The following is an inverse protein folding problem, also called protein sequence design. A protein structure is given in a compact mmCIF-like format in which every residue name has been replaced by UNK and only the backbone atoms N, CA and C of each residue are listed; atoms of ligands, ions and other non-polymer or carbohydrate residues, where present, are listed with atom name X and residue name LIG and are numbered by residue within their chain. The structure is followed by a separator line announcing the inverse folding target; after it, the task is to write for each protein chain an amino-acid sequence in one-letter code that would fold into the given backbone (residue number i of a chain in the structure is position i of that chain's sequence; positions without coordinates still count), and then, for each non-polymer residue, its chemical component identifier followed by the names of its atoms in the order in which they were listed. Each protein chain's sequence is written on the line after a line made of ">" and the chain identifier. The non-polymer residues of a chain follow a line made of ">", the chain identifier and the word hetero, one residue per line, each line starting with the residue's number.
data_IF_892820526102
#
_entry.id   IF_892820526102
#
_cell.length_a   1.000
_cell.length_b   1.000
_cell.length_c   1.000
_cell.angle_alpha   90.00
_cell.angle_beta   90.00
_cell.angle_gamma   90.00
#
_symmetry.space_group_name_H-M   'P 1'
#
loop_
_entity.id
_entity.type
_entity.pdbx_description
1 polymer ?
#
# COMPACT_ATOMS: atom_id res chain seq x y z
N UNK A 1 15.37 -21.07 7.47
CA UNK A 1 15.80 -21.51 8.79
C UNK A 1 15.58 -20.15 9.22
N UNK A 2 15.06 -20.16 10.08
CA UNK A 2 14.60 -17.99 10.89
C UNK A 2 16.00 -18.29 11.43
N UNK A 3 16.59 -17.13 11.50
CA UNK A 3 17.66 -16.81 12.44
C UNK A 3 17.27 -15.71 14.23
N UNK A 4 16.13 -16.08 14.18
CA UNK A 4 16.06 -15.54 15.82
C UNK A 4 17.30 -15.65 16.44
N UNK A 5 18.01 -14.29 16.83
CA UNK A 5 19.29 -13.58 17.64
C UNK A 5 19.98 -12.35 16.56
N UNK A 6 19.36 -11.77 15.69
CA UNK A 6 19.75 -10.42 15.90
C UNK A 6 19.71 -9.99 17.12
N UNK A 7 20.21 -10.17 18.10
CA UNK A 7 19.97 -9.34 19.40
C UNK A 7 20.49 -8.37 19.34
N UNK A 8 19.94 -7.04 19.52
CA UNK A 8 20.16 -5.91 20.25
C UNK A 8 21.34 -5.02 19.67
N UNK A 9 21.39 -4.69 18.31
CA UNK A 9 21.54 -3.28 17.91
C UNK A 9 21.26 -1.98 18.78
N UNK A 10 21.93 -1.85 19.84
CA UNK A 10 21.93 -0.72 20.37
C UNK A 10 22.00 0.47 19.09
N UNK A 11 21.09 1.54 19.29
CA UNK A 11 21.38 3.00 18.34
C UNK A 11 22.44 3.31 19.28
N UNK A 12 23.07 3.51 20.01
CA UNK A 12 24.60 3.88 20.45
C UNK A 12 25.25 3.36 19.58
N UNK A 13 25.47 1.76 19.43
CA UNK A 13 26.72 1.39 18.78
C UNK A 13 26.63 1.95 17.32
N UNK A 14 25.83 2.48 16.48
CA UNK A 14 25.73 2.59 14.86
C UNK A 14 26.16 3.96 15.34
N UNK A 15 25.90 4.75 16.05
CA UNK A 15 26.67 6.24 15.84
C UNK A 15 28.16 6.19 16.79
N UNK A 16 28.37 4.93 17.49
CA UNK A 16 29.76 5.13 18.11
C UNK A 16 31.24 4.20 16.89
N UNK A 17 29.88 3.72 15.89
CA UNK A 17 30.84 2.84 15.06
C UNK A 17 31.08 3.61 13.74
N UNK A 18 29.97 5.32 13.78
CA UNK A 18 30.32 5.84 12.31
C UNK A 18 31.38 6.88 13.15
N UNK A 19 31.35 6.97 14.34
CA UNK A 19 32.77 8.08 15.13
C UNK A 19 33.85 7.21 15.26
N UNK A 20 34.20 6.43 15.37
CA UNK A 20 35.48 5.97 16.05
C UNK A 20 35.87 4.77 15.09
N UNK A 21 35.53 4.25 14.30
CA UNK A 21 36.67 3.43 13.39
C UNK A 21 35.91 2.88 11.93
N UNK A 22 36.14 3.25 10.83
CA UNK A 22 35.09 3.86 9.81
C UNK A 22 35.17 1.77 9.32
N UNK A 23 33.45 1.85 8.50
CA UNK A 23 33.19 1.02 7.62
C UNK A 23 33.08 -0.44 7.51
N UNK A 24 33.74 -1.33 8.45
CA UNK A 24 33.69 -2.97 8.53
C UNK A 24 33.19 -3.25 9.38
N UNK A 25 32.34 -2.52 10.53
CA UNK A 25 31.10 -3.37 11.61
C UNK A 25 30.07 -3.94 10.36
N UNK A 26 29.70 -2.96 9.52
CA UNK A 26 28.28 -3.38 8.54
C UNK A 26 28.45 -4.21 7.48
N UNK A 27 30.30 -3.72 7.12
CA UNK A 27 30.39 -4.61 5.84
C UNK A 27 30.19 -6.40 6.52
N UNK A 28 30.48 -6.98 7.90
CA UNK A 28 30.42 -7.86 8.03
C UNK A 28 29.31 -8.07 8.55
N UNK A 29 28.29 -7.48 8.62
CA UNK A 29 26.94 -7.98 8.72
C UNK A 29 26.52 -8.25 7.29
N UNK A 30 26.32 -7.46 6.10
CA UNK A 30 26.05 -7.93 5.20
C UNK A 30 26.93 -9.15 4.67
N UNK A 31 26.29 -10.22 4.14
CA UNK A 31 27.07 -10.94 3.01
C UNK A 31 27.57 -10.50 1.77
N UNK A 32 29.19 -10.81 1.20
CA UNK A 32 29.93 -10.09 0.56
C UNK A 32 28.40 -10.36 -0.97
N UNK A 33 27.85 -11.35 -1.35
CA UNK A 33 27.26 -11.30 -2.27
C UNK A 33 25.93 -10.30 -2.55
N UNK A 34 25.40 -9.68 -1.40
CA UNK A 34 24.58 -8.47 -1.04
C UNK A 34 25.55 -7.63 -1.81
N UNK A 35 26.80 -7.52 -1.00
CA UNK A 35 27.45 -6.10 -1.84
C UNK A 35 27.81 -5.95 -3.00
N UNK A 36 28.15 -7.35 -3.64
CA UNK A 36 28.02 -7.49 -5.35
C UNK A 36 26.87 -6.68 -5.82
N UNK A 37 25.96 -6.93 -5.30
CA UNK A 37 24.53 -5.98 -5.90
C UNK A 37 24.54 -4.90 -5.52
N UNK A 38 24.70 -4.36 -4.70
CA UNK A 38 24.47 -2.71 -4.36
C UNK A 38 25.94 -2.42 -5.26
N UNK A 39 27.03 -2.33 -5.09
CA UNK A 39 28.34 -2.34 -5.52
C UNK A 39 28.13 -1.94 -7.61
N UNK A 40 27.30 -2.89 -7.70
CA UNK A 40 27.09 -2.81 -9.45
C UNK A 40 26.44 -2.39 -9.51
N UNK A 41 24.67 -2.21 -8.58
CA UNK A 41 22.96 -1.78 -9.38
C UNK A 41 22.86 0.04 -8.35
N UNK A 42 24.12 -0.03 -7.73
CA UNK A 42 23.66 1.55 -6.82
C UNK A 42 24.35 2.82 -7.11
N UNK A 43 24.03 3.71 -7.40
CA UNK A 43 24.28 4.27 -8.41
C UNK A 43 24.89 5.75 -7.54
N UNK A 44 24.49 5.72 -6.38
CA UNK A 44 25.81 6.74 -5.06
C UNK A 44 25.52 5.96 -3.65
N UNK A 45 26.77 6.27 -3.19
CA UNK A 45 26.65 6.09 -1.73
C UNK A 45 25.78 6.24 -0.86
N UNK A 46 24.98 6.93 -1.13
CA UNK A 46 23.59 6.93 0.14
C UNK A 46 22.46 6.04 -0.33
N UNK A 47 22.52 5.95 -1.57
CA UNK A 47 21.55 4.50 -2.34
C UNK A 47 22.12 3.41 -1.70
N UNK A 48 23.58 3.08 -1.62
CA UNK A 48 24.08 2.26 -1.17
C UNK A 48 23.80 1.56 0.29
N UNK A 49 23.90 2.92 1.84
CA UNK A 49 23.93 2.56 2.65
C UNK A 49 22.12 2.45 2.89
N UNK A 50 21.61 3.59 2.18
CA UNK A 50 20.10 2.93 2.48
C UNK A 50 19.60 1.10 2.39
N UNK A 51 20.11 0.65 1.20
CA UNK A 51 19.75 -0.60 1.21
C UNK A 51 20.37 -1.79 1.68
N UNK A 52 21.50 -1.30 2.29
CA UNK A 52 22.57 -2.00 3.49
C UNK A 52 21.39 -2.04 4.78
N UNK A 53 20.77 -0.64 4.81
CA UNK A 53 20.08 -0.83 5.91
C UNK A 53 18.87 -1.47 6.12
N UNK A 54 18.58 -2.07 4.97
CA UNK A 54 16.90 -2.48 4.77
C UNK A 54 17.44 -4.04 4.62
N UNK A 55 18.48 -4.71 4.25
CA UNK A 55 19.36 -5.44 4.38
C UNK A 55 19.27 -6.62 6.12
N UNK A 56 19.67 -5.44 6.94
CA UNK A 56 20.09 -5.58 7.95
C UNK A 56 18.66 -5.19 9.04
N UNK A 57 17.64 -4.49 8.79
CA UNK A 57 16.11 -4.32 9.23
C UNK A 57 15.33 -5.37 8.97
N UNK A 58 15.54 -6.07 7.25
CA UNK A 58 14.62 -6.75 6.95
C UNK A 58 14.84 -7.97 6.59
N UNK A 59 15.91 -8.23 6.64
CA UNK A 59 16.96 -9.73 6.39
C UNK A 59 16.77 -9.43 5.17
N UNK A 60 16.56 -9.14 4.20
CA UNK A 60 16.28 -9.01 2.37
C UNK A 60 17.10 -10.29 2.27
N UNK A 61 16.50 -11.20 1.53
CA UNK A 61 17.35 -12.06 0.17
C UNK A 61 18.28 -11.63 -0.54
N UNK A 62 19.75 -12.05 -1.32
CA UNK A 62 19.94 -11.37 -2.58
C UNK A 62 18.91 -11.26 -3.90
N UNK A 63 18.08 -12.08 -3.71
CA UNK A 63 16.76 -12.14 -4.78
C UNK A 63 16.00 -10.63 -5.10
N UNK A 64 15.05 -10.66 -3.63
CA UNK A 64 14.32 -9.55 -3.06
C UNK A 64 15.67 -8.48 -2.94
N UNK A 65 16.74 -7.94 -2.88
CA UNK A 65 17.39 -7.12 -3.04
C UNK A 65 17.49 -6.64 -4.84
N UNK A 66 17.75 -7.53 -4.97
CA UNK A 66 17.61 -7.33 -6.81
C UNK A 66 16.25 -6.82 -7.09
N UNK A 67 15.18 -6.89 -6.39
CA UNK A 67 14.14 -6.98 -6.63
C UNK A 67 13.42 -5.51 -6.35
N UNK A 68 13.75 -5.27 -5.16
CA UNK A 68 13.14 -3.97 -4.47
C UNK A 68 14.73 -2.51 -5.25
N UNK A 69 15.70 -3.02 -5.84
CA UNK A 69 16.60 -2.30 -6.56
C UNK A 69 15.86 -1.52 -8.11
N UNK A 70 15.40 -2.89 -8.74
CA UNK A 70 14.86 -2.43 -9.17
C UNK A 70 13.14 -1.92 -9.80
N UNK A 71 12.72 -2.21 -8.78
CA UNK A 71 11.67 -1.31 -8.04
C UNK A 71 11.74 0.54 -8.33
N UNK A 72 13.15 0.96 -7.85
CA UNK A 72 13.85 2.03 -7.74
C UNK A 72 13.39 2.79 -6.45
N UNK A 73 13.28 1.51 -5.82
CA UNK A 73 12.74 1.79 -3.82
C UNK A 73 13.67 3.20 -3.23
N UNK A 74 14.58 2.95 -4.09
CA UNK A 74 15.61 4.01 -3.28
C UNK A 74 15.14 5.79 -3.07
N UNK A 75 14.29 5.85 -4.69
CA UNK A 75 14.14 7.32 -5.16
C UNK A 75 12.60 7.61 -4.44
N UNK A 76 11.68 6.46 -4.02
CA UNK A 76 10.76 6.71 -3.49
C UNK A 76 11.04 7.05 -2.15
N UNK A 77 11.41 6.88 -1.46
CA UNK A 77 12.07 6.22 0.23
C UNK A 77 11.92 7.88 0.30
N UNK A 78 11.48 8.14 1.87
CA UNK A 78 11.19 9.56 2.00
C UNK A 78 10.48 10.70 1.48
N UNK A 79 9.81 10.85 0.52
CA UNK A 79 8.73 11.24 -0.03
C UNK A 79 7.59 11.46 0.44
N UNK A 80 6.85 10.38 1.64
CA UNK A 80 5.81 10.95 2.37
C UNK A 80 6.06 11.88 2.88
N UNK A 81 4.76 12.82 3.40
CA UNK A 81 4.65 14.49 3.48
C UNK A 81 4.07 13.81 5.27
N UNK A 82 5.26 14.53 5.82
CA UNK A 82 5.14 14.28 7.52
C UNK A 82 4.92 15.45 8.34
N UNK A 83 4.27 15.72 9.48
CA UNK A 83 4.97 16.87 10.01
C UNK A 83 5.78 15.53 11.16
N UNK A 84 6.15 14.52 11.52
CA UNK A 84 6.95 14.12 12.50
C UNK A 84 7.99 14.86 13.11
N UNK A 85 8.81 15.38 12.27
CA UNK A 85 9.84 16.32 12.46
C UNK A 85 9.56 17.07 13.75
N UNK A 86 8.77 18.05 13.90
CA UNK A 86 8.22 18.70 14.47
C UNK A 86 7.46 18.46 15.55
N UNK A 87 6.49 17.14 15.88
CA UNK A 87 5.79 16.44 16.43
C UNK A 87 6.11 15.09 17.76
N UNK A 88 7.28 15.03 17.05
CA UNK A 88 7.85 13.64 17.42
C UNK A 88 9.14 13.73 17.81
N UNK A 89 9.37 12.97 19.12
CA UNK A 89 11.61 14.02 19.29
C UNK A 89 12.05 13.33 18.41
N UNK A 90 13.09 13.54 17.93
CA UNK A 90 13.99 13.24 16.42
C UNK A 90 14.48 11.58 16.30
N UNK A 91 14.67 10.90 17.52
CA UNK A 91 14.59 9.70 17.88
C UNK A 91 13.71 8.99 17.01
N UNK A 92 12.70 9.59 17.57
CA UNK A 92 11.31 8.81 16.99
C UNK A 92 10.55 9.43 15.93
N UNK A 93 10.63 10.35 15.38
CA UNK A 93 10.81 11.30 14.08
C UNK A 93 11.57 10.18 12.72
N UNK A 94 13.14 10.03 13.22
CA UNK A 94 13.23 9.04 12.20
C UNK A 94 13.17 7.84 12.05
N UNK A 95 12.76 7.52 13.41
CA UNK A 95 12.17 6.18 13.23
C UNK A 95 10.80 5.88 12.32
N UNK A 96 10.11 6.78 12.42
CA UNK A 96 8.59 7.13 12.24
C UNK A 96 8.82 7.24 10.50
N UNK A 97 10.33 7.58 10.37
CA UNK A 97 9.84 8.32 8.66
C UNK A 97 10.82 7.02 7.80
N UNK A 98 11.39 6.47 8.63
CA UNK A 98 11.95 5.29 8.22
C UNK A 98 10.79 3.75 8.19
N UNK A 99 9.76 4.10 8.81
CA UNK A 99 8.43 3.49 8.46
C UNK A 99 7.78 3.30 7.89
N UNK A 100 7.31 4.93 7.09
CA UNK A 100 6.76 5.20 6.27
C UNK A 100 7.16 5.04 5.15
N UNK A 101 6.70 4.14 3.97
CA UNK A 101 6.64 4.01 2.75
C UNK A 101 6.10 4.69 1.46
N UNK A 102 6.59 5.51 0.54
CA UNK A 102 5.38 5.79 -0.53
C UNK A 102 5.99 5.84 -1.62
N UNK A 103 5.06 4.89 -2.60
CA UNK A 103 4.23 4.36 -2.37
C UNK A 103 4.25 3.36 -1.65
N UNK A 104 2.71 2.90 -0.99
CA UNK A 104 2.97 1.42 -1.08
C UNK A 104 2.45 0.85 -1.82
N UNK A 105 3.27 -0.81 -2.59
CA UNK A 105 2.79 -1.55 -3.15
C UNK A 105 1.91 -2.16 -2.73
N UNK A 106 0.69 -2.27 -3.17
CA UNK A 106 -0.63 -2.73 -3.21
C UNK A 106 -1.00 -4.20 -4.32
N UNK A 107 0.56 -4.32 -4.93
CA UNK A 107 0.50 -5.80 -5.85
C UNK A 107 -0.35 -6.74 -5.99
N UNK A 108 -0.15 -7.33 -4.57
CA UNK A 108 -1.05 -8.59 -3.92
C UNK A 108 -2.53 -8.66 -4.37
N UNK A 109 -2.90 -7.37 -4.36
CA UNK A 109 -4.57 -6.64 -4.21
C UNK A 109 -4.94 -6.99 -5.49
N UNK A 110 -6.33 -7.43 -5.56
CA UNK A 110 -6.55 -7.65 -7.10
C UNK A 110 -8.35 -7.01 -7.07
N UNK A 111 -8.88 -6.32 -8.14
CA UNK A 111 -9.76 -5.11 -7.34
C UNK A 111 -10.82 -5.06 -8.98
N UNK A 112 -11.73 -4.65 -8.88
CA UNK A 112 -12.55 -4.93 -10.03
C UNK A 112 -12.30 -3.08 -10.54
N UNK A 113 -12.32 -3.15 -11.94
CA UNK A 113 -12.51 -1.53 -12.62
C UNK A 113 -13.90 -0.69 -11.84
N UNK A 114 -12.93 0.42 -11.16
CA UNK A 114 -14.29 1.10 -10.41
C UNK A 114 -14.31 0.68 -9.31
N UNK A 115 -13.35 0.16 -8.41
CA UNK A 115 -14.04 -0.47 -6.83
C UNK A 115 -13.95 0.94 -6.38
N UNK A 116 -14.31 0.97 -5.19
CA UNK A 116 -14.90 1.82 -3.99
C UNK A 116 -14.02 2.16 -2.92
N UNK A 117 -14.02 3.22 -2.06
CA UNK A 117 -13.18 3.17 -0.74
C UNK A 117 -13.51 1.47 0.23
N UNK A 118 -14.87 1.32 -0.02
CA UNK A 118 -15.23 -0.27 0.76
C UNK A 118 -14.63 -1.19 0.41
N UNK A 119 -14.29 -1.25 -0.92
CA UNK A 119 -13.67 -2.12 -1.59
C UNK A 119 -12.41 -2.92 -1.50
N UNK A 120 -11.12 -1.33 -1.18
CA UNK A 120 -10.12 -1.30 -1.04
C UNK A 120 -9.82 -1.87 0.67
N UNK A 121 -10.70 -1.21 1.50
CA UNK A 121 -10.66 -1.85 2.63
C UNK A 121 -10.90 -3.31 2.76
N UNK A 122 -11.97 -3.60 2.07
CA UNK A 122 -12.27 -4.65 2.21
C UNK A 122 -10.97 -5.95 1.56
N UNK A 123 -10.41 -5.56 0.58
CA UNK A 123 -9.11 -6.20 -0.07
C UNK A 123 -7.90 -6.63 1.04
N UNK A 124 -7.46 -4.89 1.37
CA UNK A 124 -6.51 -5.05 2.39
C UNK A 124 -6.78 -5.66 3.59
N UNK A 125 -8.10 -5.65 4.16
CA UNK A 125 -7.98 -6.68 5.52
C UNK A 125 -8.43 -7.48 5.47
N UNK A 126 -8.62 -8.30 4.21
CA UNK A 126 -8.87 -9.62 3.34
C UNK A 126 -7.29 -10.34 3.58
N UNK A 127 -6.61 -9.95 3.10
CA UNK A 127 -5.07 -10.12 2.30
C UNK A 127 -3.84 -8.97 3.56
N UNK A 128 -4.25 -9.06 4.76
CA UNK A 128 -3.79 -8.34 5.64
C UNK A 128 -1.94 -8.80 6.45
N UNK A 129 -2.29 -10.20 5.97
CA UNK A 129 -0.56 -10.91 5.78
C UNK A 129 0.23 -9.91 4.92
N UNK A 130 -0.38 -9.91 3.29
CA UNK A 130 0.50 -9.23 2.52
C UNK A 130 0.25 -7.92 2.93
N UNK A 131 -0.07 -6.95 3.61
CA UNK A 131 -0.51 -6.23 4.16
C UNK A 131 0.70 -5.56 4.81
N UNK A 132 0.50 -6.32 6.02
CA UNK A 132 1.82 -6.17 6.61
C UNK A 132 3.04 -6.47 6.43
N UNK A 133 3.55 -7.14 5.33
CA UNK A 133 4.84 -7.17 4.75
C UNK A 133 4.89 -6.53 3.82
N UNK A 134 4.00 -5.35 3.77
CA UNK A 134 4.29 -4.12 2.59
C UNK A 134 4.41 -2.83 4.11
N UNK A 135 3.66 -2.66 5.06
CA UNK A 135 4.39 -2.06 5.70
C UNK A 135 5.84 -1.96 6.44
N UNK A 136 6.00 -3.52 6.58
CA UNK A 136 7.02 -3.37 7.17
C UNK A 136 7.41 -4.57 8.79
N UNK A 137 9.19 -4.26 8.69
CA UNK A 137 8.86 -4.66 10.38
C UNK A 137 8.51 -3.99 11.27
N UNK A 138 7.93 -4.86 12.16
CA UNK A 138 7.57 -4.59 13.81
C UNK A 138 5.69 -3.70 13.95
N UNK A 139 5.38 -3.90 12.56
CA UNK A 139 3.81 -4.04 12.81
C UNK A 139 3.43 -5.03 13.54
N UNK A 140 2.39 -4.73 14.06
CA UNK A 140 1.47 -5.89 15.13
C UNK A 140 -0.18 -5.57 14.66
N UNK A 141 -1.01 -6.30 13.74
CA UNK A 141 -2.17 -5.91 13.68
C UNK A 141 -3.48 -6.01 14.83
N UNK A 142 -3.66 -4.62 15.25
CA UNK A 142 -4.72 -4.68 16.46
C UNK A 142 -6.30 -4.89 15.78
N UNK A 143 -6.88 -4.78 15.23
CA UNK A 143 -7.84 -5.03 14.57
C UNK A 143 -8.26 -3.39 13.16
N UNK A 144 -9.32 -4.38 12.44
CA UNK A 144 -10.38 -3.39 11.31
C UNK A 144 -11.49 -2.84 12.36
N UNK A 145 -11.36 -1.45 11.64
CA UNK A 145 -12.99 -0.66 11.93
C UNK A 145 -12.90 -0.68 13.65
N UNK A 146 -11.83 -0.63 14.08
CA UNK A 146 -11.91 -0.64 15.90
C UNK A 146 -13.26 0.43 16.23
N UNK A 147 -13.94 0.48 17.31
CA UNK A 147 -14.74 1.23 17.71
C UNK A 147 -14.04 2.53 18.68
N UNK A 148 -13.95 2.96 18.37
CA UNK A 148 -13.32 4.34 19.43
C UNK A 148 -14.64 5.20 20.09
N UNK A 149 -15.06 5.29 21.43
CA UNK A 149 -16.38 5.94 21.53
C UNK A 149 -15.81 6.97 22.31
N UNK A 150 -16.46 8.12 21.82
CA UNK A 150 -15.57 9.04 22.26
C UNK A 150 -17.00 9.76 22.66
N UNK A 151 -17.03 10.38 24.02
CA UNK A 151 -18.33 10.65 24.52
C UNK A 151 -19.35 9.67 24.47
N UNK A 152 -20.71 9.84 23.55
CA UNK A 152 -21.74 8.92 23.84
C UNK A 152 -21.81 8.37 21.94
N UNK A 153 -20.91 8.67 21.43
CA UNK A 153 -20.57 8.17 19.55
C UNK A 153 -19.49 7.52 19.51
N UNK A 154 -19.85 6.41 18.60
CA UNK A 154 -19.00 5.31 18.09
C UNK A 154 -18.15 5.86 17.02
N UNK A 155 -16.98 6.00 16.66
CA UNK A 155 -16.18 6.23 15.42
C UNK A 155 -15.21 5.22 15.28
N UNK A 156 -15.14 4.79 13.51
CA UNK A 156 -14.64 3.74 13.12
C UNK A 156 -13.47 3.94 12.60
N UNK A 157 -12.01 3.88 13.02
CA UNK A 157 -10.85 4.02 12.01
C UNK A 157 -10.80 2.65 11.17
N UNK A 158 -10.45 3.22 10.24
CA UNK A 158 -10.35 1.69 8.53
C UNK A 158 -9.71 0.87 9.76
N UNK A 159 -8.19 1.21 9.96
CA UNK A 159 -7.51 0.27 10.36
C UNK A 159 -6.67 0.80 11.52
N UNK A 160 -6.36 -0.33 12.76
CA UNK A 160 -5.32 -0.22 13.82
C UNK A 160 -4.30 -1.04 13.87
N UNK A 161 -3.37 -0.38 13.68
CA UNK A 161 -2.07 -1.12 14.11
C UNK A 161 -1.26 -0.86 15.57
N UNK A 162 -0.31 -1.55 16.47
CA UNK A 162 1.23 -1.23 16.98
C UNK A 162 2.32 -1.63 16.46
N UNK A 163 2.99 -0.76 16.89
CA UNK A 163 4.41 -0.71 15.98
C UNK A 163 5.43 -0.95 17.42
N UNK A 164 5.89 -2.08 17.39
CA UNK A 164 6.50 -2.91 18.59
C UNK A 164 8.36 -1.93 18.98
N UNK A 165 8.72 -1.35 18.28
CA UNK A 165 9.78 -0.99 17.77
C UNK A 165 9.57 0.93 18.28
N UNK A 166 8.96 1.32 17.64
CA UNK A 166 8.35 2.98 17.72
C UNK A 166 7.25 2.72 19.35
N UNK A 167 6.74 1.57 20.30
CA UNK A 167 6.30 1.40 21.07
C UNK A 167 5.00 2.46 20.74
N UNK A 168 4.16 2.41 19.58
CA UNK A 168 2.66 3.50 19.64
C UNK A 168 2.11 2.48 18.86
N UNK A 169 0.69 3.12 19.02
CA UNK A 169 -0.58 2.82 18.31
C UNK A 169 -0.40 3.47 16.88
N UNK A 170 -0.78 2.90 15.68
CA UNK A 170 -0.76 3.44 14.36
C UNK A 170 -2.59 3.06 13.87
N UNK A 171 -2.85 4.30 13.30
CA UNK A 171 -4.32 4.64 13.05
C UNK A 171 -3.79 4.58 11.23
N UNK A 172 -3.99 3.79 10.48
CA UNK A 172 -4.41 4.15 8.85
C UNK A 172 -5.32 4.13 8.74
N UNK A 173 -5.83 4.89 7.99
CA UNK A 173 -6.69 5.66 7.11
C UNK A 173 -6.53 5.71 5.65
N UNK A 174 -7.82 4.75 4.68
CA UNK A 174 -7.56 4.40 3.07
C UNK A 174 -8.41 5.47 2.72
N UNK A 175 -7.83 5.70 1.29
CA UNK A 175 -8.98 7.00 0.51
C UNK A 175 -8.21 6.56 -0.95
N UNK A 176 -9.39 6.05 -2.11
CA UNK A 176 -9.43 5.35 -3.29
C UNK A 176 -9.30 6.82 -4.17
N UNK A 177 -9.25 8.27 -3.33
CA UNK A 177 -9.63 9.56 -3.97
C UNK A 177 -8.26 10.08 -3.38
N UNK A 178 -7.62 11.30 -4.18
CA UNK A 178 -6.61 12.43 -4.08
C UNK A 178 -6.54 12.48 -2.94
N UNK A 179 -5.66 13.31 -1.82
CA UNK A 179 -5.50 13.59 -0.56
C UNK A 179 -6.59 14.95 -0.62
N UNK A 180 -6.99 15.39 0.29
CA UNK A 180 -8.37 16.49 0.63
C UNK A 180 -7.94 16.79 1.98
N UNK A 181 -7.85 17.74 2.38
CA UNK A 181 -7.74 18.69 3.93
C UNK A 181 -8.55 17.68 4.66
N UNK A 182 -9.68 17.61 3.99
CA UNK A 182 -10.64 17.24 5.48
C UNK A 182 -10.14 15.47 6.09
N UNK A 183 -9.48 14.98 5.09
CA UNK A 183 -9.05 13.71 5.18
C UNK A 183 -8.57 13.95 6.78
N UNK A 184 -7.35 14.97 6.39
CA UNK A 184 -6.24 15.06 7.88
C UNK A 184 -6.98 15.36 9.14
N UNK A 185 -8.05 16.18 9.34
CA UNK A 185 -8.70 16.77 10.42
C UNK A 185 -9.33 15.14 10.85
N UNK A 186 -10.22 14.55 10.10
CA UNK A 186 -10.38 13.32 10.73
C UNK A 186 -9.59 12.43 10.87
N UNK A 187 -8.08 12.55 10.74
CA UNK A 187 -7.40 11.19 11.03
C UNK A 187 -6.62 12.14 12.28
N UNK A 188 -6.23 13.26 12.04
CA UNK A 188 -6.40 14.03 13.50
C UNK A 188 -6.91 13.81 15.19
N UNK A 189 -8.25 13.64 14.52
CA UNK A 189 -9.29 13.19 15.65
C UNK A 189 -8.97 11.72 15.83
N UNK A 190 -8.76 10.47 15.16
CA UNK A 190 -8.84 9.39 15.28
C UNK A 190 -7.52 9.31 16.32
N UNK A 191 -6.08 9.56 16.28
CA UNK A 191 -4.97 10.06 16.82
C UNK A 191 -5.28 10.30 18.10
N UNK A 192 -6.08 11.44 18.14
CA UNK A 192 -6.37 12.17 19.72
C UNK A 192 -7.49 11.02 20.27
N UNK A 193 -7.79 10.07 19.90
CA UNK A 193 -8.91 9.32 20.38
C UNK A 193 -7.95 7.96 20.79
N UNK A 194 -7.28 7.92 19.96
CA UNK A 194 -6.40 6.53 20.38
C UNK A 194 -5.68 7.04 21.35
N UNK A 195 -4.70 8.32 21.20
CA UNK A 195 -4.11 8.51 22.83
C UNK A 195 -5.15 9.02 24.11
N UNK A 196 -5.95 9.05 23.45
CA UNK A 196 -6.67 9.12 25.44
C UNK A 196 -7.57 7.99 26.11
N UNK A 197 -7.50 7.16 24.79
CA UNK A 197 -8.72 5.62 25.10
C UNK A 197 -7.95 4.21 24.92
N UNK A 198 -6.42 4.58 24.20
CA UNK A 198 -5.82 3.18 23.84
C UNK A 198 -4.54 2.94 24.32
N UNK A 199 -3.69 4.57 24.58
CA UNK A 199 -2.43 4.97 24.83
C UNK A 199 -1.90 4.39 25.95
N UNK A 200 -0.89 3.65 26.78
CA UNK A 200 -0.83 3.46 28.13
C UNK A 200 0.39 4.48 28.30
N UNK A 201 0.54 4.57 29.52
CA UNK A 201 2.03 5.82 30.55
C UNK A 201 2.92 5.36 29.04
N UNK A 202 3.70 4.27 29.18
CA UNK A 202 5.11 4.03 28.49
C UNK A 202 4.46 3.88 26.78
N UNK A 203 3.44 3.86 26.14
CA UNK A 203 3.46 4.10 24.63
C UNK A 203 3.59 5.73 24.30
N UNK A 204 4.51 5.46 23.29
CA UNK A 204 4.75 7.00 22.40
C UNK A 204 3.01 7.74 21.36
N UNK A 205 3.89 8.55 21.53
CA UNK A 205 2.32 9.44 21.01
C UNK A 205 1.68 8.47 19.85
N UNK A 206 0.73 8.41 19.16
CA UNK A 206 -0.03 7.50 18.21
C UNK A 206 0.38 7.90 17.07
N UNK A 207 0.53 7.33 15.73
CA UNK A 207 0.80 7.61 14.78
C UNK A 207 -0.42 7.88 14.09
N UNK A 208 -0.84 8.49 12.84
CA UNK A 208 -1.83 8.65 12.33
C UNK A 208 -0.70 8.51 10.87
N UNK A 209 -1.39 7.38 9.53
CA UNK A 209 -1.22 7.24 8.29
C UNK A 209 -2.25 7.34 7.87
N UNK A 210 -2.35 7.70 6.31
CA UNK A 210 -3.25 8.46 5.76
C UNK A 210 -2.52 7.88 4.50
N UNK A 211 -3.29 7.05 3.55
CA UNK A 211 -3.38 6.49 2.62
C UNK A 211 -3.84 6.76 0.95
N UNK A 212 -3.44 7.64 0.80
CA UNK A 212 -4.34 8.33 -0.50
C UNK A 212 -3.93 7.41 -2.06
N UNK A 213 -4.63 7.45 -3.06
CA UNK A 213 -4.33 7.29 -4.45
C UNK A 213 -3.30 8.60 -5.25
N UNK A 214 -3.68 9.62 -4.73
CA UNK A 214 -2.45 10.36 -5.19
C UNK A 214 -2.67 11.30 -4.12
N UNK A 215 -1.56 12.39 -4.02
CA UNK A 215 -1.24 13.83 -3.27
C UNK A 215 -1.00 15.17 -3.92
N UNK A 216 -1.23 16.11 -3.68
CA UNK A 216 -0.43 17.39 -4.12
C UNK A 216 0.44 17.94 -2.74
N UNK A 217 2.08 18.27 -2.87
CA UNK A 217 2.69 18.38 -1.76
C UNK A 217 1.77 19.82 -1.20
N UNK A 218 1.62 20.95 -1.92
CA UNK A 218 1.28 21.84 -0.76
C UNK A 218 -0.06 21.44 -0.53
N UNK A 219 -0.86 21.47 -1.04
CA UNK A 219 -2.34 20.78 -0.66
C UNK A 219 -2.14 20.29 0.94
N UNK A 220 -1.20 19.44 0.81
CA UNK A 220 -0.64 18.40 2.77
C UNK A 220 0.15 18.93 3.33
N UNK A 221 0.87 20.05 2.63
CA UNK A 221 1.82 21.07 3.88
C UNK A 221 0.71 21.88 4.79
N UNK A 222 0.12 22.60 3.77
CA UNK A 222 -1.08 23.74 4.68
C UNK A 222 -2.33 22.80 5.47
N UNK A 223 -2.63 21.63 5.13
CA UNK A 223 -3.15 21.19 6.09
C UNK A 223 -2.90 20.67 6.90
N UNK A 224 -1.07 20.75 7.25
CA UNK A 224 -0.76 20.20 8.16
C UNK A 224 -0.38 20.88 9.54
N UNK A 225 0.03 21.98 8.59
CA UNK A 225 0.17 23.23 9.63
C UNK A 225 -0.34 23.46 10.45
N UNK A 226 -1.03 22.95 11.29
CA UNK A 226 -2.71 23.24 12.26
C UNK A 226 -2.09 21.82 13.18
N UNK A 227 -2.00 21.25 12.81
CA UNK A 227 -1.93 19.46 13.20
C UNK A 227 -0.65 19.40 14.07
N UNK A 228 -1.49 18.98 15.53
CA UNK A 228 -0.32 18.68 16.20
C UNK A 228 -0.36 17.90 16.70
N UNK A 229 -0.91 16.25 16.35
CA UNK A 229 -0.63 15.03 16.81
C UNK A 229 0.27 14.47 15.11
N UNK A 230 1.03 13.43 15.44
CA UNK A 230 2.09 12.95 14.57
C UNK A 230 1.25 12.20 13.67
N UNK A 231 1.03 12.69 11.72
CA UNK A 231 0.41 12.33 11.05
C UNK A 231 1.47 12.37 9.55
N UNK A 232 1.26 11.03 8.30
CA UNK A 232 1.98 11.19 7.78
C UNK A 232 0.90 10.50 6.39
N UNK A 233 1.10 11.28 5.29
CA UNK A 233 0.67 11.13 3.73
C UNK A 233 1.38 10.22 3.13
N UNK A 234 1.13 9.25 2.37
CA UNK A 234 1.50 8.40 1.67
C UNK A 234 0.93 7.87 0.55
N UNK A 235 1.07 7.80 -0.52
CA UNK A 235 0.49 6.88 -1.72
C UNK A 235 0.60 5.84 -2.04
N UNK A 236 -0.42 4.95 -2.47
CA UNK A 236 -0.20 3.81 -3.19
C UNK A 236 -0.25 3.42 -4.20
N UNK A 237 0.36 2.43 -5.00
CA UNK A 237 0.36 1.64 -6.34
C UNK A 237 0.28 0.09 -6.32
N UNK A 238 0.26 -0.32 -7.77
CA UNK A 238 0.41 -1.68 -8.44
C UNK A 238 -0.66 -2.53 -7.82
N UNK A 239 -2.03 -1.87 -7.51
CA UNK A 239 -3.05 -2.93 -8.09
C UNK A 239 -3.79 -3.74 -8.87
N UNK A 240 -3.83 -4.67 -8.86
CA UNK A 240 -4.08 -5.12 -10.36
C UNK A 240 -6.03 -5.24 -11.06
N UNK A 241 -5.99 -4.70 -11.75
CA UNK A 241 -7.77 -4.29 -12.20
C UNK A 241 -7.75 -5.43 -12.62
N UNK A 242 -9.28 -5.85 -12.62
CA UNK A 242 -10.03 -6.91 -13.30
C UNK A 242 -10.96 -6.58 -13.62
N UNK A 243 -10.89 -7.14 -15.28
CA UNK A 243 -12.55 -6.03 -16.08
C UNK A 243 -13.92 -6.78 -14.76
N UNK A 244 -14.69 -6.21 -14.58
CA UNK A 244 -15.60 -6.79 -14.35
C UNK A 244 -16.30 -7.58 -15.20
N UNK A 245 -16.83 -9.24 -15.04
CA UNK A 245 -17.35 -9.68 -15.66
C UNK A 245 -19.07 -9.26 -15.85
N UNK A 246 -19.27 -9.49 -17.11
CA UNK A 246 -20.78 -9.01 -17.23
C UNK A 246 -21.50 -9.51 -15.91
N UNK A 247 -22.61 -9.00 -15.54
CA UNK A 247 -23.63 -9.34 -14.87
C UNK A 247 -24.23 -10.85 -15.85
N UNK A 248 -24.90 -11.52 -14.96
CA UNK A 248 -26.12 -12.66 -15.43
C UNK A 248 -26.87 -12.16 -16.10
N UNK A 249 -27.61 -10.94 -15.83
CA UNK A 249 -28.42 -9.96 -16.86
C UNK A 249 -28.03 -9.78 -17.85
N UNK A 250 -26.73 -8.78 -17.81
CA UNK A 250 -26.31 -8.31 -19.46
C UNK A 250 -25.92 -9.82 -20.30
N UNK A 251 -25.32 -10.93 -19.67
CA UNK A 251 -24.73 -11.88 -20.42
C UNK A 251 -26.34 -12.57 -20.81
N UNK A 252 -27.49 -12.72 -20.41
CA UNK A 252 -28.98 -13.08 -20.51
C UNK A 252 -29.17 -12.42 -22.11
N UNK A 253 -29.16 -11.08 -21.60
CA UNK A 253 -29.66 -9.94 -23.05
C UNK A 253 -28.66 -10.16 -23.89
N UNK A 254 -27.11 -10.42 -24.19
CA UNK A 254 -26.51 -10.35 -25.22
C UNK A 254 -26.94 -12.50 -25.59
N UNK A 255 -27.02 -13.39 -24.88
CA UNK A 255 -28.16 -14.67 -25.28
C UNK A 255 -28.64 -13.99 -26.39
N UNK A 256 -29.92 -13.39 -25.84
CA UNK A 256 -31.20 -13.45 -26.30
C UNK A 256 -30.97 -12.43 -27.56
N UNK A 257 -30.24 -11.51 -27.87
CA UNK A 257 -29.79 -10.80 -29.09
C UNK A 257 -29.05 -11.59 -29.84
N UNK A 258 -28.26 -12.45 -29.64
CA UNK A 258 -27.22 -13.57 -30.54
C UNK A 258 -28.64 -14.53 -31.05
N UNK A 259 -29.46 -14.97 -29.98
CA UNK A 259 -30.92 -15.86 -30.66
C UNK A 259 -31.61 -15.41 -31.58
N UNK A 260 -31.91 -14.12 -31.55
CA UNK A 260 -32.43 -13.30 -32.43
C UNK A 260 -31.86 -13.24 -34.05
N UNK A 261 -30.13 -12.51 -33.74
CA UNK A 261 -29.64 -12.38 -35.00
C UNK A 261 -29.93 -13.45 -35.68
N UNK A 262 -29.51 -14.82 -35.11
CA UNK A 262 -29.37 -16.30 -35.64
C UNK A 262 -30.80 -16.74 -36.24
N UNK A 263 -31.87 -16.48 -36.04
CA UNK A 263 -32.93 -16.58 -36.57
C UNK A 263 -33.25 -15.64 -37.67
N UNK A 264 -33.03 -14.46 -37.35
CA UNK A 264 -33.47 -13.73 -38.75
C UNK A 264 -32.65 -14.16 -40.06
N UNK A 265 -31.31 -14.80 -39.37
CA UNK A 265 -29.91 -15.25 -40.22
C UNK A 265 -30.85 -16.44 -40.89
N UNK A 266 -31.07 -17.60 -40.39
CA UNK A 266 -32.27 -18.51 -40.94
C UNK A 266 -33.33 -18.07 -41.69
N UNK A 267 -34.67 -17.36 -41.49
CA UNK A 267 -35.62 -17.02 -41.96
C UNK A 267 -35.11 -16.00 -43.47
N UNK A 268 -34.12 -15.65 -43.57
CA UNK A 268 -33.66 -14.94 -44.62
C UNK A 268 -32.75 -16.09 -45.42
N UNK A 269 -32.21 -17.46 -45.06
CA UNK A 269 -31.35 -18.20 -46.12
C UNK A 269 -32.53 -18.98 -46.28
N UNK A 270 -33.78 -18.97 -45.38
CA UNK A 270 -35.23 -19.97 -45.93
C UNK A 270 -35.44 -19.03 -47.30
N UNK A 271 -35.60 -17.86 -47.20
CA UNK A 271 -36.65 -17.11 -48.17
C UNK A 271 -35.49 -17.03 -49.31
N UNK A 272 -34.01 -17.24 -49.29
CA UNK A 272 -34.00 -17.38 -50.24
C UNK A 272 -33.55 -18.75 -51.03
N UNK A 273 -33.51 -19.48 -50.25
CA UNK A 273 -33.50 -20.88 -50.91
C UNK A 273 -35.22 -21.16 -51.53
N UNK A 274 -36.14 -20.35 -51.10
CA UNK A 274 -37.10 -20.11 -51.97
C UNK A 274 -36.96 -19.46 -53.25
N UNK A 275 -36.80 -18.32 -53.45
CA UNK A 275 -36.77 -17.70 -54.54
C UNK A 275 -36.02 -18.39 -55.62
N UNK A 276 -34.59 -18.91 -55.25
CA UNK A 276 -33.85 -19.33 -56.45
C UNK A 276 -35.01 -21.06 -56.44
N UNK A 277 -35.99 -21.25 -56.55
CA UNK A 277 -36.63 -22.43 -56.68
C UNK A 277 -37.43 -21.78 -57.76
N UNK A 278 -37.89 -20.67 -57.73
CA UNK A 278 -38.91 -20.01 -58.66
C UNK A 278 -37.95 -19.20 -60.49
N UNK A 279 -36.86 -19.50 -60.36
CA UNK A 279 -36.15 -19.12 -61.94
C UNK A 279 -36.17 -20.52 -62.56
N UNK A 280 -36.10 -21.80 -61.89
CA UNK A 280 -34.98 -22.83 -63.06
C UNK A 280 -36.79 -23.43 -63.40
N UNK A 281 -38.05 -23.01 -63.31
CA UNK A 281 -39.46 -23.47 -63.77
C UNK A 281 -39.71 -23.27 -64.84
N UNK A 282 -39.28 -22.19 -65.61
CA UNK A 282 -39.68 -21.44 -66.58
C UNK A 282 -39.08 -21.64 -68.45
N UNK A 283 -37.72 -22.57 -67.99
CA UNK A 283 -37.19 -22.91 -69.15
C UNK A 283 -37.50 -24.49 -69.46
N UNK A 284 -38.73 -24.72 -69.81
CA UNK A 284 -39.28 -25.68 -70.46
C UNK A 284 -40.62 -25.76 -71.50
N UNK A 285 -40.94 -24.92 -72.32
CA UNK A 285 -42.13 -25.29 -73.49
C UNK A 285 -41.58 -24.71 -74.78
#
# INVERSE_FOLDING_TARGET
>A
MHQLGAEIISNDKISDILENNGMLPIFGIVLWKHHLVITSKCKSIKEAFYYIKRIIDEGLSKRELEDVIEADDFSKYGHAITNFSTQLSAQQSQLAMNVLKDPNRLDFLTLERGYNERDLKNAIATDITCFLLELGNGFTFVGRQPELVVGNEGYFSDLLFYHIRLRCYVVIELKEVDFKPEFAGKLNFYVAACNKLLRQPEDNPTIGLLLCKSKDQTKVEWAFDSIQNPIGVATYEGIKIKDKLPSVEDLKKRLDMVEQELREYKENEEASAKDGNYTSNQETK
#
